data_IF_236620814802
#
_entry.id   IF_236620814802
#
_cell.length_a   1.000
_cell.length_b   1.000
_cell.length_c   1.000
_cell.angle_alpha   90.00
_cell.angle_beta   90.00
_cell.angle_gamma   90.00
#
_symmetry.space_group_name_H-M   'P 1'
#
loop_
_entity.id
_entity.type
_entity.pdbx_description
1 polymer ?
#
# COMPACT_ATOMS: atom_id res chain seq x y z
N UNK A 1 51.06 3.28 -14.48
CA UNK A 1 50.27 2.24 -14.23
C UNK A 1 48.99 3.20 -13.37
N UNK A 2 47.79 3.19 -14.03
CA UNK A 2 46.38 3.93 -13.35
C UNK A 2 45.78 2.65 -12.89
N UNK A 3 45.12 2.74 -11.70
CA UNK A 3 44.45 2.36 -11.11
C UNK A 3 42.86 2.53 -11.89
N UNK A 4 42.40 1.69 -12.38
CA UNK A 4 41.20 1.29 -12.70
C UNK A 4 39.88 1.35 -11.41
N UNK A 5 39.41 2.61 -10.94
CA UNK A 5 38.23 2.39 -9.91
C UNK A 5 37.12 1.66 -10.77
N UNK A 6 36.57 0.67 -10.09
CA UNK A 6 35.69 -0.36 -10.26
C UNK A 6 34.82 0.75 -9.60
N UNK A 7 33.42 0.89 -10.61
CA UNK A 7 32.49 1.72 -10.65
C UNK A 7 31.29 0.47 -9.52
N UNK A 8 31.74 0.85 -8.28
CA UNK A 8 30.42 0.56 -8.10
C UNK A 8 28.98 0.82 -8.23
N UNK A 9 28.32 0.19 -9.33
CA UNK A 9 27.21 0.01 -9.33
C UNK A 9 26.42 -0.30 -8.11
N UNK A 10 26.44 1.10 -7.51
CA UNK A 10 25.17 1.16 -6.74
C UNK A 10 23.85 0.41 -7.12
N UNK A 11 23.41 -0.31 -7.17
CA UNK A 11 22.26 -1.51 -7.59
C UNK A 11 21.21 -0.64 -6.70
N UNK A 12 20.60 0.37 -6.55
CA UNK A 12 19.53 1.11 -5.64
C UNK A 12 18.22 -0.56 -5.73
N UNK A 13 18.40 -0.40 -4.23
CA UNK A 13 17.30 -1.31 -3.77
C UNK A 13 16.03 -0.92 -3.91
N UNK A 14 15.26 -1.38 -5.28
CA UNK A 14 14.14 -0.81 -6.13
C UNK A 14 13.33 -1.43 -5.44
N UNK A 15 12.13 -0.78 -4.74
CA UNK A 15 10.75 -1.21 -4.44
C UNK A 15 10.75 -2.71 -5.05
N UNK A 16 10.27 -4.11 -4.21
CA UNK A 16 10.07 -4.74 -5.12
C UNK A 16 8.55 -4.66 -5.84
N UNK A 17 7.63 -3.82 -5.49
CA UNK A 17 6.44 -3.77 -5.85
C UNK A 17 6.50 -1.92 -6.70
N UNK A 18 5.88 -2.22 -7.68
CA UNK A 18 5.04 -1.13 -8.35
C UNK A 18 4.66 -0.10 -7.34
N UNK A 19 4.54 1.46 -7.78
CA UNK A 19 4.11 2.78 -7.19
C UNK A 19 2.66 2.71 -6.58
N UNK A 20 2.12 2.35 -7.73
CA UNK A 20 0.46 2.14 -7.79
C UNK A 20 0.38 0.89 -6.82
N UNK A 21 0.65 -0.23 -7.01
CA UNK A 21 0.35 -1.40 -5.55
C UNK A 21 1.00 -0.53 -4.32
N UNK A 22 2.02 -0.11 -4.00
CA UNK A 22 2.35 0.64 -2.83
C UNK A 22 1.40 1.93 -2.38
N UNK A 23 1.17 2.79 -3.17
CA UNK A 23 -0.27 4.00 -3.01
C UNK A 23 -1.51 2.62 -2.55
N UNK A 24 -1.94 1.48 -3.15
CA UNK A 24 -2.93 0.58 -2.50
C UNK A 24 -2.70 0.45 -1.57
N UNK A 25 -1.31 -0.31 -0.82
CA UNK A 25 -0.97 -0.67 0.28
C UNK A 25 -1.13 0.29 1.38
N UNK A 26 -0.54 1.48 0.84
CA UNK A 26 -0.53 2.54 2.00
C UNK A 26 -1.74 2.83 2.49
N UNK A 27 -2.79 3.09 1.15
CA UNK A 27 -4.52 3.73 1.66
C UNK A 27 -4.69 2.68 2.28
N UNK A 28 -4.88 1.52 2.14
CA UNK A 28 -5.41 0.12 2.95
C UNK A 28 -4.40 0.00 4.36
N UNK A 29 -3.36 0.20 4.47
CA UNK A 29 -2.82 0.05 6.41
C UNK A 29 -3.57 1.60 6.72
N UNK A 30 -3.78 2.81 6.06
CA UNK A 30 -4.25 4.45 7.02
C UNK A 30 -5.79 3.59 7.54
N UNK A 31 -6.54 2.87 6.40
CA UNK A 31 -7.80 2.66 6.67
C UNK A 31 -7.78 1.44 8.01
N UNK A 32 -6.98 0.67 7.59
CA UNK A 32 -7.41 -0.24 8.99
C UNK A 32 -6.62 0.45 10.26
N UNK A 33 -5.64 1.04 10.32
CA UNK A 33 -5.57 1.96 11.52
C UNK A 33 -6.83 2.91 12.21
N UNK A 34 -7.52 3.43 11.02
CA UNK A 34 -8.73 3.99 11.61
C UNK A 34 -9.73 3.33 12.07
N UNK A 35 -9.77 2.08 11.23
CA UNK A 35 -10.89 0.85 11.97
C UNK A 35 -10.56 0.61 13.41
N UNK A 36 -9.04 0.58 13.93
CA UNK A 36 -8.76 0.05 15.49
C UNK A 36 -8.91 1.32 15.79
N UNK A 37 -8.79 2.65 15.51
CA UNK A 37 -9.24 3.86 16.38
C UNK A 37 -10.40 3.79 16.18
N UNK A 38 -11.87 3.81 15.76
CA UNK A 38 -13.22 3.78 16.09
C UNK A 38 -13.29 2.87 16.71
N UNK A 39 -12.84 1.86 16.95
CA UNK A 39 -13.07 0.77 18.03
C UNK A 39 -13.13 0.82 19.41
N UNK A 40 -11.91 1.78 19.26
CA UNK A 40 -11.64 2.08 20.85
C UNK A 40 -12.63 3.42 21.39
N UNK A 41 -13.08 4.35 19.98
CA UNK A 41 -13.50 5.40 20.94
C UNK A 41 -15.23 4.60 20.94
N UNK A 42 -15.78 3.97 20.07
CA UNK A 42 -16.79 3.39 20.18
C UNK A 42 -17.51 3.19 21.48
N UNK A 43 -16.20 2.11 22.35
CA UNK A 43 -16.07 1.42 23.57
C UNK A 43 -16.11 2.50 24.69
N UNK A 44 -15.35 3.63 24.74
CA UNK A 44 -14.86 4.37 25.62
C UNK A 44 -16.15 5.62 25.52
N UNK A 45 -16.53 5.80 24.48
CA UNK A 45 -17.00 7.46 24.00
C UNK A 45 -18.79 7.18 23.99
N UNK A 46 -20.04 7.80 24.44
CA UNK A 46 -21.35 7.99 24.06
C UNK A 46 -21.41 8.31 22.76
N UNK A 47 -20.59 8.48 22.01
CA UNK A 47 -20.58 8.65 20.34
C UNK A 47 -20.39 7.58 19.33
N UNK A 48 -20.94 6.36 19.98
CA UNK A 48 -20.87 4.98 19.36
C UNK A 48 -21.87 5.06 18.06
N UNK A 49 -22.80 5.65 17.12
CA UNK A 49 -23.02 5.86 15.74
C UNK A 49 -22.30 6.60 15.23
N UNK A 50 -21.60 7.46 15.65
CA UNK A 50 -20.48 8.06 14.92
C UNK A 50 -19.27 7.36 14.55
N UNK A 51 -18.56 6.63 15.76
CA UNK A 51 -17.54 5.61 15.36
C UNK A 51 -18.13 4.06 14.40
N UNK A 52 -19.38 3.84 14.61
CA UNK A 52 -20.15 2.94 13.63
C UNK A 52 -20.29 3.19 12.26
N UNK A 53 -20.72 4.37 11.80
CA UNK A 53 -20.93 4.67 10.39
C UNK A 53 -19.68 5.00 10.23
N UNK A 54 -18.85 5.72 10.80
CA UNK A 54 -17.02 5.94 10.13
C UNK A 54 -16.28 4.47 9.72
N UNK A 55 -16.63 3.55 10.55
CA UNK A 55 -16.32 1.69 10.51
C UNK A 55 -16.98 1.50 9.10
N UNK A 56 -18.20 1.99 9.01
CA UNK A 56 -18.71 0.63 8.03
C UNK A 56 -18.23 1.76 6.34
N UNK A 57 -18.15 3.08 6.56
CA UNK A 57 -17.49 3.66 5.08
C UNK A 57 -15.87 3.17 5.08
N UNK A 58 -15.28 2.95 6.13
CA UNK A 58 -13.72 2.65 5.92
C UNK A 58 -14.07 0.57 5.72
N UNK A 59 -15.07 0.20 6.19
CA UNK A 59 -14.84 -1.10 5.79
C UNK A 59 -15.12 -1.62 4.30
N UNK A 60 -16.21 -0.15 3.73
CA UNK A 60 -16.30 -0.71 2.13
C UNK A 60 -15.19 -0.03 1.32
N UNK A 61 -14.25 1.05 2.05
CA UNK A 61 -13.39 1.16 1.44
C UNK A 61 -12.01 0.32 1.14
N UNK A 62 -11.93 -0.33 2.47
CA UNK A 62 -11.07 -1.87 2.35
C UNK A 62 -11.64 -2.97 1.83
N UNK A 63 -12.54 -3.46 1.18
CA UNK A 63 -13.10 -3.60 0.75
C UNK A 63 -12.31 -3.42 -0.97
N UNK A 64 -12.71 -2.50 -1.09
CA UNK A 64 -12.57 -1.99 -2.82
C UNK A 64 -11.08 -1.68 -3.07
N UNK A 65 -10.33 -1.59 -1.97
CA UNK A 65 -8.63 -1.48 -1.82
C UNK A 65 -8.31 -2.79 -2.07
N UNK A 66 -8.67 -3.89 -1.55
CA UNK A 66 -8.38 -5.38 -1.61
C UNK A 66 -8.57 -5.43 -3.31
N UNK A 67 -10.20 -5.05 -3.97
CA UNK A 67 -10.19 -6.01 -4.97
C UNK A 67 -9.33 -5.28 -6.28
N UNK A 68 -8.91 -3.91 -5.62
CA UNK A 68 -7.63 -3.39 -6.52
C UNK A 68 -6.52 -3.61 -6.58
N UNK A 69 -5.66 -4.26 -5.71
CA UNK A 69 -4.85 -4.88 -5.08
C UNK A 69 -5.01 -6.34 -6.06
N UNK A 70 -6.27 -7.03 -5.69
CA UNK A 70 -5.73 -8.41 -6.33
C UNK A 70 -6.32 -7.60 -8.23
N UNK A 71 -6.72 -7.03 -8.58
CA UNK A 71 -6.70 -6.51 -9.85
C UNK A 71 -5.20 -6.19 -10.20
N UNK A 72 -4.62 -5.59 -9.19
CA UNK A 72 -3.06 -5.06 -9.64
C UNK A 72 -2.32 -6.33 -10.10
N UNK A 73 -2.75 -7.46 -9.35
CA UNK A 73 -1.97 -8.77 -9.45
C UNK A 73 -2.20 -9.83 -10.24
N UNK A 74 -3.52 -9.47 -10.30
CA UNK A 74 -4.08 -10.22 -11.95
C UNK A 74 -3.94 -9.70 -13.47
N UNK A 75 -2.80 -8.43 -13.11
CA UNK A 75 -2.75 -7.90 -14.37
C UNK A 75 -0.90 -7.34 -14.83
N UNK A 76 -0.64 -8.51 -13.40
CA UNK A 76 1.02 -8.04 -13.40
C UNK A 76 1.80 -6.53 -13.23
N UNK A 77 0.94 -5.75 -12.64
CA UNK A 77 1.10 -4.16 -12.40
C UNK A 77 1.67 -4.14 -10.91
N UNK A 78 1.48 -5.26 -10.40
CA UNK A 78 2.13 -5.30 -8.28
C UNK A 78 3.10 -5.36 -8.48
N UNK A 79 4.17 -5.77 -9.39
CA UNK A 79 5.62 -5.78 -9.39
C UNK A 79 6.42 -4.51 -10.23
N UNK A 80 7.24 -4.24 -9.60
CA UNK A 80 7.76 -3.19 -10.32
C UNK A 80 8.62 -3.80 -12.06
N UNK A 81 8.78 -3.12 -12.68
CA UNK A 81 8.85 -3.76 -14.00
C UNK A 81 10.25 -3.54 -14.00
N UNK A 82 11.27 -4.32 -14.32
CA UNK A 82 12.86 -3.63 -14.41
C UNK A 82 13.99 -2.75 -15.67
N UNK A 83 13.53 -1.52 -15.25
CA UNK A 83 14.15 -0.87 -16.47
C UNK A 83 15.11 -1.30 -17.32
N UNK A 84 14.73 -1.83 -18.26
CA UNK A 84 15.49 -2.74 -19.23
C UNK A 84 14.81 -3.34 -20.19
N UNK A 85 13.66 -4.11 -19.83
CA UNK A 85 12.66 -4.64 -20.48
C UNK A 85 12.26 -4.11 -21.51
N UNK A 86 12.07 -3.39 -22.02
CA UNK A 86 11.46 -2.93 -23.45
C UNK A 86 11.74 -3.44 -24.64
N UNK A 87 11.22 -4.12 -25.64
CA UNK A 87 11.15 -4.93 -26.46
C UNK A 87 12.39 -4.37 -27.79
#
# INVERSE_FOLDING_TARGET
MAIAQSGQSTQGVGSPISNEAYNVLAALHAKLEGLEAYRKYAHDTGSGQLWQRLSQQDNEAVRLLIDELERLVREDKFRMKQPGQAG
#
